data_IF_369194507000
#
_entry.id   IF_369194507000
#
_cell.length_a   1.000
_cell.length_b   1.000
_cell.length_c   1.000
_cell.angle_alpha   90.00
_cell.angle_beta   90.00
_cell.angle_gamma   90.00
#
_symmetry.space_group_name_H-M   'P 1'
#
loop_
_entity.id
_entity.type
_entity.pdbx_description
1 polymer ?
#
# COMPACT_ATOMS: atom_id res chain seq x y z
N UNK A 1 -16.53 -5.12 -22.16
CA UNK A 1 -15.44 -6.08 -22.75
C UNK A 1 -14.56 -5.66 -22.69
N UNK A 2 -13.14 -5.39 -21.75
CA UNK A 2 -11.62 -5.03 -22.00
C UNK A 2 -11.84 -5.98 -22.66
N UNK A 3 -11.29 -6.09 -24.42
CA UNK A 3 -10.81 -6.28 -24.94
C UNK A 3 -9.06 -5.51 -25.39
N UNK A 4 -8.56 -6.04 -24.54
CA UNK A 4 -6.77 -5.48 -24.13
C UNK A 4 -6.26 -6.56 -24.58
N UNK A 5 -5.39 -6.50 -25.55
CA UNK A 5 -4.64 -7.41 -26.15
C UNK A 5 -3.55 -7.98 -24.63
N UNK A 6 -3.50 -9.10 -24.98
CA UNK A 6 -2.57 -9.70 -23.23
C UNK A 6 -1.53 -8.77 -22.65
N UNK A 7 -1.96 -7.82 -22.24
CA UNK A 7 -1.14 -6.93 -21.31
C UNK A 7 -1.40 -7.90 -19.64
N UNK A 8 -0.73 -8.38 -19.03
CA UNK A 8 -0.94 -8.34 -17.66
C UNK A 8 -1.08 -7.60 -16.98
N UNK A 9 -3.10 -7.70 -16.45
CA UNK A 9 -3.57 -6.61 -15.66
C UNK A 9 -2.92 -6.58 -14.46
N UNK A 10 -2.14 -5.84 -14.22
CA UNK A 10 -1.27 -5.31 -13.04
C UNK A 10 -1.86 -4.39 -11.91
N UNK A 11 -1.63 -4.35 -10.89
CA UNK A 11 -1.54 -3.34 -9.54
C UNK A 11 -0.93 -2.46 -9.83
N UNK A 12 -0.55 -1.60 -8.71
CA UNK A 12 0.20 -0.21 -8.70
C UNK A 12 0.83 -0.24 -6.93
N UNK A 13 1.96 -0.70 -6.86
CA UNK A 13 2.69 0.06 -5.44
C UNK A 13 3.07 1.48 -5.73
N UNK A 14 2.45 2.66 -4.78
CA UNK A 14 2.99 3.72 -4.85
C UNK A 14 3.93 4.11 -3.40
N UNK A 15 4.87 4.89 -3.84
CA UNK A 15 6.29 4.70 -3.38
C UNK A 15 6.37 6.25 -2.88
N UNK A 16 6.83 6.92 -1.33
CA UNK A 16 7.20 7.65 -1.48
C UNK A 16 7.18 8.56 -0.25
N UNK A 17 7.14 10.20 0.09
CA UNK A 17 7.19 10.33 1.01
C UNK A 17 5.76 10.87 1.48
N UNK A 18 5.39 11.01 2.75
CA UNK A 18 4.27 11.81 3.46
C UNK A 18 3.55 12.60 2.68
N UNK A 19 2.03 12.93 2.36
CA UNK A 19 1.50 14.20 2.00
C UNK A 19 1.95 14.00 0.21
N UNK A 20 2.69 13.14 -0.06
CA UNK A 20 2.77 13.28 -1.72
C UNK A 20 1.72 13.01 -2.41
N UNK A 21 0.60 12.86 -1.75
CA UNK A 21 -0.91 12.33 -2.91
C UNK A 21 -1.39 10.95 -3.07
N UNK A 22 -0.24 9.74 -2.84
CA UNK A 22 -0.77 8.53 -2.62
C UNK A 22 -1.59 8.44 -2.45
N UNK A 23 -2.36 8.42 -1.52
CA UNK A 23 -3.86 8.18 -0.79
C UNK A 23 -4.77 8.28 -1.96
N UNK A 24 -4.62 10.03 -2.04
CA UNK A 24 -5.50 10.36 -2.93
C UNK A 24 -5.67 10.52 -4.26
N UNK A 25 -4.90 9.53 -5.05
CA UNK A 25 -4.50 9.40 -6.43
C UNK A 25 -5.34 7.70 -6.27
N UNK A 26 -4.91 7.05 -5.05
CA UNK A 26 -5.54 5.72 -5.04
C UNK A 26 -7.13 5.97 -4.90
N UNK A 27 -7.54 6.75 -4.20
CA UNK A 27 -9.14 7.70 -3.72
C UNK A 27 -9.88 7.59 -4.86
N UNK A 28 -8.83 8.65 -5.66
CA UNK A 28 -9.91 9.11 -7.18
C UNK A 28 -9.92 8.17 -7.96
N UNK A 29 -9.02 7.00 -8.01
CA UNK A 29 -8.53 6.39 -8.86
C UNK A 29 -10.11 4.42 -8.69
N UNK A 30 -10.10 4.40 -7.77
CA UNK A 30 -11.10 3.90 -6.77
C UNK A 30 -12.04 4.09 -7.03
N UNK A 31 -12.61 5.69 -6.76
CA UNK A 31 -14.40 6.71 -7.49
C UNK A 31 -14.41 6.07 -8.58
N UNK A 32 -13.21 6.22 -9.34
CA UNK A 32 -13.70 6.51 -10.82
C UNK A 32 -13.81 4.97 -11.23
N UNK A 33 -13.27 3.76 -10.52
CA UNK A 33 -13.46 2.23 -10.80
C UNK A 33 -15.10 1.90 -10.45
N UNK A 34 -15.53 2.02 -8.94
CA UNK A 34 -16.81 2.07 -8.57
C UNK A 34 -17.97 2.61 -9.47
N UNK A 35 -17.82 4.22 -9.04
CA UNK A 35 -18.56 5.13 -9.75
C UNK A 35 -19.19 4.84 -11.61
N UNK A 36 -18.06 4.95 -11.95
CA UNK A 36 -18.28 4.88 -13.70
C UNK A 36 -18.05 3.96 -14.60
N UNK A 37 -17.28 2.54 -13.88
CA UNK A 37 -17.25 1.24 -14.34
C UNK A 37 -17.82 0.23 -13.23
N UNK A 38 -18.09 0.24 -12.49
CA UNK A 38 -19.14 -0.71 -11.78
C UNK A 38 -18.58 -1.53 -11.02
N UNK A 39 -16.99 -1.43 -11.20
CA UNK A 39 -15.59 -2.63 -10.53
C UNK A 39 -15.83 -2.11 -9.15
N UNK A 40 -16.34 -3.39 -8.84
CA UNK A 40 -15.86 -3.44 -7.21
C UNK A 40 -14.74 -2.87 -6.45
N UNK A 41 -14.47 -2.22 -5.82
CA UNK A 41 -12.90 -1.68 -4.74
C UNK A 41 -12.91 -1.78 -3.08
N UNK A 42 -12.42 -2.19 -2.92
CA UNK A 42 -11.94 -2.48 -1.33
C UNK A 42 -11.04 -0.85 -0.93
N UNK A 43 -11.27 -0.23 -0.20
CA UNK A 43 -9.94 0.95 -0.21
C UNK A 43 -10.14 0.82 1.69
N UNK A 44 -8.92 0.61 2.07
CA UNK A 44 -8.88 0.67 3.77
C UNK A 44 -7.28 0.30 4.22
N UNK A 45 -6.70 1.08 4.79
CA UNK A 45 -5.43 1.26 5.60
C UNK A 45 -4.93 -0.51 5.95
N UNK A 46 -3.84 -0.61 6.22
CA UNK A 46 -3.50 -2.17 6.05
C UNK A 46 -3.44 -1.85 8.39
N UNK A 47 -3.72 -0.75 8.97
CA UNK A 47 -3.96 -0.38 10.11
C UNK A 47 -5.05 -1.16 10.47
N UNK A 48 -6.59 -0.77 10.03
CA UNK A 48 -7.64 -0.88 9.82
C UNK A 48 -7.69 -2.33 9.64
N UNK A 49 -7.60 -2.64 8.53
CA UNK A 49 -7.52 -4.24 8.55
C UNK A 49 -7.18 -5.16 9.58
N UNK A 50 -5.68 -5.18 10.36
CA UNK A 50 -4.87 -5.60 11.84
C UNK A 50 -6.14 -4.86 13.00
N UNK A 51 -6.83 -4.14 12.62
CA UNK A 51 -7.86 -3.96 14.32
C UNK A 51 -8.99 -4.76 13.70
N UNK A 52 -9.44 -4.52 12.58
CA UNK A 52 -10.90 -5.72 12.37
C UNK A 52 -10.23 -7.30 12.80
N UNK A 53 -9.31 -7.34 12.15
CA UNK A 53 -8.57 -9.00 12.54
C UNK A 53 -8.91 -9.02 14.11
N UNK A 54 -8.07 -8.20 14.71
CA UNK A 54 -7.97 -8.34 16.29
C UNK A 54 -9.43 -8.62 16.98
N UNK A 55 -10.41 -7.52 16.83
CA UNK A 55 -11.60 -7.90 17.29
C UNK A 55 -12.22 -8.60 16.64
N UNK A 56 -12.29 -9.49 15.73
CA UNK A 56 -12.73 -10.75 14.82
C UNK A 56 -12.32 -11.75 15.54
N UNK A 57 -11.11 -11.74 16.11
CA UNK A 57 -10.96 -13.19 17.11
C UNK A 57 -11.50 -13.02 18.49
N UNK A 58 -11.73 -11.55 19.41
CA UNK A 58 -12.55 -11.58 20.57
C UNK A 58 -14.01 -11.91 20.01
N UNK A 59 -14.02 -11.82 19.11
CA UNK A 59 -15.72 -12.31 18.57
C UNK A 59 -15.96 -13.51 18.01
N UNK A 60 -14.79 -14.66 18.01
CA UNK A 60 -14.60 -16.25 17.93
C UNK A 60 -15.04 -16.07 16.44
N UNK A 61 -14.46 -15.02 15.29
CA UNK A 61 -14.17 -14.94 14.04
C UNK A 61 -12.43 -15.77 13.57
N UNK A 62 -12.63 -16.22 12.56
CA UNK A 62 -11.67 -16.47 11.86
C UNK A 62 -11.11 -15.48 10.89
N UNK A 63 -10.00 -15.54 10.84
CA UNK A 63 -8.70 -14.83 9.62
C UNK A 63 -9.48 -14.53 8.29
N UNK A 64 -9.73 -15.91 7.73
CA UNK A 64 -10.57 -15.95 6.74
C UNK A 64 -11.89 -15.60 5.76
N UNK A 65 -12.95 -15.41 7.14
CA UNK A 65 -14.37 -14.44 7.67
C UNK A 65 -13.95 -13.59 7.71
N UNK A 66 -13.03 -12.45 8.09
CA UNK A 66 -12.70 -11.23 8.05
C UNK A 66 -12.19 -10.88 6.91
N UNK A 67 -10.91 -11.76 6.19
CA UNK A 67 -10.39 -11.35 4.91
C UNK A 67 -11.09 -11.73 3.66
N UNK A 68 -12.06 -12.26 3.58
CA UNK A 68 -12.88 -12.96 2.55
C UNK A 68 -13.54 -11.56 1.73
N UNK A 69 -14.46 -11.02 2.30
CA UNK A 69 -14.43 -9.51 1.39
C UNK A 69 -13.56 -8.98 0.80
N UNK A 70 -12.37 -9.17 0.98
CA UNK A 70 -10.82 -8.58 1.00
C UNK A 70 -10.36 -9.55 -0.52
N UNK A 71 -11.00 -10.84 -0.79
CA UNK A 71 -10.32 -11.27 -1.91
C UNK A 71 -11.82 -11.87 -2.66
N UNK A 72 -13.30 -11.09 -2.49
CA UNK A 72 -13.87 -11.48 -3.16
C UNK A 72 -14.10 -9.55 -4.23
N UNK A 73 -13.50 -8.29 -3.59
CA UNK A 73 -13.52 -7.63 -4.40
C UNK A 73 -12.62 -7.66 -5.61
N UNK A 74 -12.95 -7.40 -6.92
CA UNK A 74 -11.97 -7.10 -8.31
C UNK A 74 -10.68 -6.26 -7.82
N UNK A 75 -10.85 -5.01 -7.09
CA UNK A 75 -9.88 -4.26 -6.67
C UNK A 75 -9.59 -4.37 -5.26
N UNK A 76 -8.16 -4.88 -4.77
CA UNK A 76 -7.73 -4.43 -3.39
C UNK A 76 -7.18 -3.01 -3.70
N UNK A 77 -7.35 -2.41 -2.30
CA UNK A 77 -6.21 -1.20 -2.35
C UNK A 77 -5.66 -1.19 -0.86
N UNK A 78 -4.55 -1.11 -0.53
CA UNK A 78 -4.21 -0.98 0.86
C UNK A 78 -3.21 -0.18 0.82
N UNK A 79 -3.70 1.01 1.60
CA UNK A 79 -3.10 1.78 1.88
C UNK A 79 -1.96 2.02 3.24
N UNK A 80 -0.93 2.96 3.06
CA UNK A 80 -0.21 2.67 4.21
C UNK A 80 0.52 1.70 4.80
N UNK A 81 0.87 0.77 3.92
CA UNK A 81 1.30 -0.81 3.96
C UNK A 81 3.14 -0.44 4.60
N UNK A 82 3.06 -1.46 5.30
CA UNK A 82 4.66 -1.22 6.39
C UNK A 82 4.48 -0.53 7.42
N UNK A 83 3.72 0.67 7.16
CA UNK A 83 3.61 1.58 8.75
C UNK A 83 2.87 1.07 10.08
N UNK A 84 3.77 -0.01 10.79
CA UNK A 84 4.01 -0.73 11.83
C UNK A 84 5.23 -1.08 12.73
N UNK A 85 4.77 -1.99 13.59
CA UNK A 85 5.57 -2.71 14.17
C UNK A 85 6.11 -4.20 13.25
N UNK A 86 5.86 -4.50 12.15
CA UNK A 86 6.01 -5.51 11.34
C UNK A 86 6.11 -6.70 12.26
N UNK A 87 4.83 -6.81 13.69
CA UNK A 87 5.08 -8.09 13.83
C UNK A 87 4.65 -9.77 13.02
N UNK A 88 5.50 -10.38 13.70
CA UNK A 88 5.43 -11.79 13.00
C UNK A 88 4.06 -11.70 12.65
N UNK A 89 3.22 -11.85 13.38
CA UNK A 89 1.66 -11.66 13.06
C UNK A 89 0.92 -10.88 11.81
N UNK A 90 1.83 -9.44 11.87
CA UNK A 90 1.43 -8.54 10.57
C UNK A 90 2.04 -9.01 9.60
N UNK A 91 3.13 -9.62 9.72
CA UNK A 91 3.63 -10.09 8.41
C UNK A 91 2.81 -11.09 7.73
N UNK A 92 1.96 -12.18 8.85
CA UNK A 92 1.63 -13.53 8.32
C UNK A 92 -0.09 -13.67 7.89
N UNK A 93 -0.30 -12.39 7.48
CA UNK A 93 -1.54 -11.80 7.33
C UNK A 93 -1.56 -11.05 6.48
N UNK A 94 -0.34 -10.06 5.73
CA UNK A 94 -0.03 -9.57 4.77
C UNK A 94 0.60 -10.86 3.92
N UNK A 95 1.04 -11.61 4.25
CA UNK A 95 1.93 -12.54 3.12
C UNK A 95 0.45 -13.83 2.76
N UNK A 96 -0.75 -14.02 3.55
CA UNK A 96 -1.97 -14.31 3.45
C UNK A 96 -2.48 -13.98 2.57
N UNK A 97 -3.12 -12.56 2.36
CA UNK A 97 -3.67 -11.64 1.70
C UNK A 97 -3.38 -11.09 0.14
N UNK A 98 -1.67 -11.61 0.12
CA UNK A 98 -0.82 -11.01 -0.72
C UNK A 98 -0.71 -12.26 -1.97
N UNK A 99 -0.71 -13.78 -1.02
CA UNK A 99 -0.53 -14.81 -1.72
C UNK A 99 -2.00 -15.34 -2.37
N UNK A 100 -2.97 -15.10 -1.38
CA UNK A 100 -4.36 -15.64 -1.83
C UNK A 100 -4.84 -14.66 -3.52
N UNK A 101 -4.66 -13.10 -3.40
CA UNK A 101 -4.64 -12.34 -4.36
C UNK A 101 -3.97 -13.02 -5.69
N UNK A 102 -2.77 -13.20 -5.26
CA UNK A 102 -1.79 -13.64 -6.59
C UNK A 102 -2.13 -14.54 -6.97
N UNK A 103 -2.86 -15.76 -6.47
CA UNK A 103 -3.06 -17.18 -6.65
C UNK A 103 -4.17 -17.18 -7.75
N UNK A 104 -4.87 -16.25 -7.42
CA UNK A 104 -6.40 -15.78 -7.80
C UNK A 104 -6.33 -14.92 -8.98
N UNK A 105 -5.21 -14.20 -9.47
CA UNK A 105 -4.94 -13.13 -10.62
C UNK A 105 -5.59 -11.75 -10.06
N UNK A 106 -5.78 -11.62 -8.93
CA UNK A 106 -6.55 -10.29 -9.16
C UNK A 106 -6.13 -9.19 -8.35
N UNK A 107 -6.45 -7.84 -8.76
CA UNK A 107 -5.35 -6.32 -8.95
C UNK A 107 -5.19 -6.01 -7.44
N UNK A 108 -4.38 -5.88 -7.14
CA UNK A 108 -3.82 -5.22 -5.87
C UNK A 108 -3.38 -3.90 -5.70
N UNK A 109 -3.44 -2.87 -5.36
CA UNK A 109 -3.12 -1.63 -4.93
C UNK A 109 -2.84 -1.15 -3.61
N UNK A 110 -1.21 -1.00 -3.94
CA UNK A 110 -0.99 -0.77 -2.69
C UNK A 110 -0.10 0.94 -2.27
N UNK A 111 0.00 1.24 -1.42
CA UNK A 111 0.32 2.83 -0.89
C UNK A 111 1.49 2.65 -0.14
N UNK A 112 2.39 2.90 0.28
CA UNK A 112 4.27 2.93 1.39
C UNK A 112 4.63 4.06 1.42
N UNK A 113 5.27 4.33 2.54
CA UNK A 113 6.09 5.22 2.17
C UNK A 113 7.50 4.83 2.53
N UNK A 114 7.70 3.55 2.48
CA UNK A 114 9.32 3.29 2.18
C UNK A 114 9.82 3.16 0.49
N UNK A 115 10.82 3.29 0.59
CA UNK A 115 11.56 3.22 -0.93
C UNK A 115 11.85 1.79 -1.49
N UNK A 116 11.78 1.37 -2.52
CA UNK A 116 11.94 0.31 -3.30
C UNK A 116 13.32 -0.45 -3.07
N UNK A 117 14.55 0.79 -2.79
CA UNK A 117 15.58 0.60 -2.71
C UNK A 117 16.55 1.65 -1.52
N UNK A 118 17.52 0.79 -0.95
CA UNK A 118 18.78 2.10 -0.05
C UNK A 118 19.14 2.79 -0.76
N UNK A 119 18.98 2.99 -2.16
CA UNK A 119 19.32 4.17 -2.83
C UNK A 119 18.75 5.17 -2.56
N UNK A 120 16.92 4.90 -3.45
CA UNK A 120 15.84 5.96 -2.70
C UNK A 120 15.60 6.04 -1.86
N UNK A 121 16.18 5.46 -0.99
CA UNK A 121 15.63 6.26 0.71
C UNK A 121 16.99 7.62 0.71
N UNK A 122 17.85 6.66 0.42
CA UNK A 122 19.66 7.81 0.40
C UNK A 122 19.33 8.82 -0.31
N UNK A 123 18.53 8.78 -1.60
CA UNK A 123 18.62 10.12 -2.30
C UNK A 123 17.09 10.61 -1.58
N UNK A 124 16.19 10.16 -0.68
CA UNK A 124 14.89 10.61 -0.12
C UNK A 124 15.76 12.49 1.30
N UNK A 125 16.77 10.96 2.24
CA UNK A 125 16.88 11.53 3.12
C UNK A 125 18.18 12.93 2.58
N UNK A 126 18.91 12.76 1.51
CA UNK A 126 19.82 14.35 1.18
C UNK A 126 18.79 15.22 0.50
N UNK A 127 17.81 14.96 0.02
CA UNK A 127 16.45 15.81 -0.33
C UNK A 127 15.88 16.88 0.81
N UNK A 128 15.33 15.56 1.73
CA UNK A 128 14.90 16.37 2.73
C UNK A 128 15.75 16.30 4.10
N UNK A 129 17.08 17.44 4.24
CA UNK A 129 17.76 17.37 4.92
C UNK A 129 17.45 19.29 5.71
N UNK A 130 16.10 19.52 5.79
CA UNK A 130 15.75 20.12 6.40
C UNK A 130 14.36 19.87 6.79
N UNK A 131 14.04 20.34 8.09
CA UNK A 131 13.01 19.46 9.21
C UNK A 131 12.99 18.53 9.64
N UNK A 132 13.71 18.27 10.71
CA UNK A 132 12.85 17.74 12.32
C UNK A 132 12.95 16.07 12.47
N UNK A 133 14.01 15.73 13.47
CA UNK A 133 13.37 14.92 14.37
C UNK A 133 12.40 13.13 13.97
N UNK A 134 11.92 13.17 13.14
CA UNK A 134 11.02 11.92 12.61
C UNK A 134 11.91 10.77 11.87
N UNK A 135 13.29 10.58 12.39
CA UNK A 135 14.78 9.86 11.78
C UNK A 135 14.19 8.42 11.79
N UNK A 136 13.06 7.47 12.30
CA UNK A 136 12.84 6.26 12.53
C UNK A 136 12.12 5.55 10.84
N UNK A 137 11.38 6.68 10.20
CA UNK A 137 11.03 6.81 9.07
C UNK A 137 11.46 6.40 7.68
N UNK A 138 12.46 6.89 7.51
CA UNK A 138 13.16 6.82 5.87
C UNK A 138 14.86 5.60 6.34
N UNK A 139 14.97 4.38 7.11
CA UNK A 139 15.95 3.89 7.05
C UNK A 139 15.48 2.53 6.29
N UNK A 140 14.00 2.07 6.07
CA UNK A 140 13.67 0.75 5.38
C UNK A 140 13.03 0.79 4.19
N UNK A 141 13.66 -0.12 3.46
CA UNK A 141 13.08 -0.48 1.86
C UNK A 141 11.94 -1.19 2.46
N UNK A 142 11.10 -0.95 1.52
CA UNK A 142 9.29 -1.80 0.94
C UNK A 142 10.02 -3.51 1.44
N UNK A 143 10.84 -4.52 1.19
CA UNK A 143 11.45 -5.13 0.87
C UNK A 143 11.87 -5.49 2.40
N UNK A 144 12.70 -4.52 3.04
CA UNK A 144 12.72 -4.78 4.55
C UNK A 144 11.55 -5.09 5.38
N UNK A 145 10.84 -4.43 5.42
CA UNK A 145 9.50 -4.14 5.82
C UNK A 145 8.75 -5.54 6.11
N UNK A 146 8.55 -6.04 4.02
CA UNK A 146 7.40 -6.97 4.06
C UNK A 146 8.25 -8.15 3.76
N UNK A 147 9.50 -8.34 3.62
CA UNK A 147 10.19 -10.04 3.39
C UNK A 147 10.10 -9.90 1.77
N UNK A 148 11.38 -10.60 1.26
CA UNK A 148 11.32 -11.17 -0.03
C UNK A 148 10.46 -11.61 -0.26
N UNK A 149 9.32 -12.37 -0.19
CA UNK A 149 8.61 -13.63 -0.60
C UNK A 149 7.23 -12.38 -0.82
N UNK A 150 6.86 -11.76 0.00
CA UNK A 150 6.00 -10.84 -0.36
C UNK A 150 6.48 -9.74 -1.08
N UNK A 151 7.43 -9.14 -1.22
CA UNK A 151 8.01 -8.45 -2.47
C UNK A 151 8.04 -8.70 -3.54
N UNK A 152 8.49 -9.98 -3.67
CA UNK A 152 8.75 -10.49 -5.13
C UNK A 152 7.24 -11.03 -5.97
N UNK A 153 6.09 -11.08 -4.81
CA UNK A 153 4.85 -11.39 -6.10
C UNK A 153 4.32 -9.92 -6.07
N UNK A 154 4.31 -8.79 -4.90
CA UNK A 154 4.04 -7.74 -5.67
C UNK A 154 5.18 -7.49 -6.69
N UNK A 155 6.18 -7.71 -7.19
CA UNK A 155 6.81 -6.93 -7.98
C UNK A 155 6.12 -7.88 -9.35
N UNK A 156 5.78 -8.96 -9.08
CA UNK A 156 5.30 -10.04 -10.40
C UNK A 156 3.62 -9.26 -10.39
N UNK A 157 3.21 -8.84 -9.72
CA UNK A 157 1.85 -8.30 -9.36
C UNK A 157 1.26 -6.87 -9.93
N UNK A 158 2.26 -6.14 -9.76
CA UNK A 158 1.93 -4.98 -9.66
C UNK A 158 3.18 -4.04 -10.23
N UNK A 159 3.23 -2.77 -10.78
CA UNK A 159 3.73 -1.40 -11.34
C UNK A 159 4.72 -1.11 -10.01
N UNK A 160 5.82 -0.41 -9.83
CA UNK A 160 6.47 0.06 -8.69
C UNK A 160 6.58 1.18 -8.85
N UNK A 161 6.12 2.25 -8.53
CA UNK A 161 6.19 4.05 -8.87
C UNK A 161 6.05 4.52 -7.80
N UNK A 162 7.15 5.72 -7.92
CA UNK A 162 7.71 6.58 -6.97
C UNK A 162 6.86 7.39 -6.73
N UNK A 163 6.13 8.07 -6.01
CA UNK A 163 5.62 9.78 -6.58
C UNK A 163 6.04 10.52 -5.04
N UNK A 164 6.91 11.51 -6.24
CA UNK A 164 7.98 12.69 -5.37
C UNK A 164 7.05 13.71 -5.40
N UNK A 165 7.02 14.66 -4.63
CA UNK A 165 6.41 16.02 -4.08
C UNK A 165 6.73 16.57 -3.29
N UNK A 166 6.17 18.13 -3.36
CA UNK A 166 6.16 18.64 -1.83
C UNK A 166 4.92 17.82 -1.60
N UNK A 167 5.05 18.18 0.26
CA UNK A 167 3.88 17.92 1.36
C UNK A 167 2.81 18.95 0.74
N UNK A 168 1.62 17.88 0.34
CA UNK A 168 0.65 19.27 0.37
C UNK A 168 -0.34 19.41 1.43
N UNK A 169 -0.32 18.71 2.58
CA UNK A 169 -0.71 18.88 3.69
C UNK A 169 -0.01 20.07 4.60
N UNK A 170 1.25 20.63 4.08
CA UNK A 170 1.67 22.03 4.77
C UNK A 170 1.20 22.76 4.23
N UNK A 171 0.56 23.92 4.29
CA UNK A 171 0.32 25.16 3.63
C UNK A 171 1.46 25.84 2.89
N UNK A 172 1.20 26.94 2.05
CA UNK A 172 2.69 27.44 1.64
C UNK A 172 3.08 28.63 2.36
N UNK A 173 2.49 28.58 3.67
CA UNK A 173 2.76 29.57 4.91
C UNK A 173 3.54 29.23 5.48
N UNK A 174 3.97 27.87 5.95
CA UNK A 174 5.56 27.44 6.75
C UNK A 174 6.42 27.09 5.98
N UNK A 175 6.56 27.76 4.72
CA UNK A 175 7.96 27.35 4.08
C UNK A 175 9.04 28.76 4.49
N UNK A 176 8.43 29.61 4.54
CA UNK A 176 9.55 31.09 5.19
C UNK A 176 9.57 30.86 6.08
N UNK A 177 9.58 30.27 7.18
CA UNK A 177 10.21 30.31 8.49
C UNK A 177 11.72 29.23 8.82
#
# INVERSE_FOLDING_TARGET
>A
LLQTDSEDLKGMVLMGPPGTGKTHLMTGFAYQCTISHGISCIFQSFAELLSELRQGYSDGKSDMEIIEPHLQTDILIIDDMGKGRNSDWELSILDMLISERYNRNQIIMVSTNFTESEENTLKEKIRNREKTESEHFITDTISGRVGERIHSRLKEMCYFESLLGRDRRIGEDELDD
#
